data_IF_506467794987
#
_entry.id   IF_506467794987
#
_cell.length_a   1.000
_cell.length_b   1.000
_cell.length_c   1.000
_cell.angle_alpha   90.00
_cell.angle_beta   90.00
_cell.angle_gamma   90.00
#
_symmetry.space_group_name_H-M   'P 1'
#
loop_
_entity.id
_entity.type
_entity.pdbx_description
1 polymer ?
#
# COMPACT_ATOMS: atom_id res chain seq x y z
N UNK A 1 24.60 -19.08 0.25
CA UNK A 1 23.49 -18.52 0.39
C UNK A 1 23.39 -17.12 0.86
N UNK A 2 23.05 -16.55 0.33
CA UNK A 2 22.60 -14.99 1.43
C UNK A 2 22.45 -14.77 2.57
N UNK A 3 23.26 -14.83 3.34
CA UNK A 3 23.00 -14.45 5.11
C UNK A 3 22.18 -13.60 5.34
N UNK A 4 21.79 -12.28 4.69
CA UNK A 4 20.86 -11.28 4.79
C UNK A 4 19.16 -12.08 4.58
N UNK A 5 18.89 -13.35 3.96
CA UNK A 5 17.93 -14.00 4.31
C UNK A 5 17.44 -14.61 5.44
N UNK A 6 18.33 -14.54 6.72
CA UNK A 6 17.96 -14.95 8.00
C UNK A 6 17.75 -13.95 8.69
N UNK A 7 17.71 -12.25 8.34
CA UNK A 7 17.18 -11.32 9.09
C UNK A 7 15.50 -11.45 8.50
N UNK A 8 15.00 -12.25 7.72
CA UNK A 8 13.91 -11.87 7.79
C UNK A 8 12.92 -12.24 8.42
N UNK A 9 11.96 -11.57 8.83
CA UNK A 9 10.89 -12.18 9.42
C UNK A 9 10.10 -13.27 8.94
N UNK A 10 9.25 -13.84 9.64
CA UNK A 10 8.10 -14.91 9.23
C UNK A 10 7.18 -13.72 8.50
N UNK A 11 6.54 -14.38 7.70
CA UNK A 11 5.16 -13.68 7.07
C UNK A 11 4.18 -13.57 7.51
N UNK A 12 3.46 -12.20 7.83
CA UNK A 12 1.94 -12.05 8.84
C UNK A 12 1.13 -12.85 8.88
N UNK A 13 1.24 -13.48 7.90
CA UNK A 13 -0.21 -14.84 7.42
C UNK A 13 0.39 -16.47 7.51
N UNK A 14 1.75 -16.20 8.16
CA UNK A 14 2.17 -17.45 8.33
C UNK A 14 1.77 -17.55 9.74
N UNK A 15 2.22 -16.21 10.90
CA UNK A 15 2.27 -16.38 11.89
C UNK A 15 0.49 -15.87 12.69
N UNK A 16 0.29 -15.65 11.48
CA UNK A 16 -1.71 -16.11 11.62
C UNK A 16 -2.02 -17.43 11.63
N UNK A 17 -1.34 -18.22 10.50
CA UNK A 17 -1.63 -19.60 10.67
C UNK A 17 -1.37 -20.12 11.95
N UNK A 18 -0.38 -20.10 12.19
CA UNK A 18 0.34 -20.44 13.24
C UNK A 18 -0.48 -20.13 14.61
N UNK A 19 -1.17 -19.28 14.87
CA UNK A 19 -2.07 -18.53 15.74
C UNK A 19 -3.01 -19.42 15.75
N UNK A 20 -3.71 -19.59 14.99
CA UNK A 20 -4.57 -20.94 14.63
C UNK A 20 -4.64 -22.56 14.81
N UNK A 21 -3.19 -22.75 15.04
CA UNK A 21 -3.28 -24.08 15.30
C UNK A 21 -3.96 -24.74 16.25
N UNK A 22 -4.46 -25.87 16.54
CA UNK A 22 -5.41 -26.35 17.70
C UNK A 22 -6.47 -25.66 18.01
N UNK A 23 -7.14 -24.34 17.07
CA UNK A 23 -8.39 -24.49 17.14
C UNK A 23 -9.57 -24.57 16.64
N UNK A 24 -10.56 -25.00 17.13
CA UNK A 24 -11.80 -25.19 16.02
C UNK A 24 -12.85 -24.31 16.40
N UNK A 25 -13.22 -23.97 15.01
CA UNK A 25 -14.30 -22.76 15.21
C UNK A 25 -15.46 -23.63 15.33
N UNK A 26 -16.91 -22.71 15.16
CA UNK A 26 -18.05 -23.36 15.51
C UNK A 26 -18.22 -23.79 13.67
N UNK A 27 -18.88 -25.09 14.20
CA UNK A 27 -19.22 -25.58 12.04
C UNK A 27 -20.43 -24.84 11.85
N UNK A 28 -21.20 -24.55 12.48
CA UNK A 28 -22.55 -23.84 11.81
C UNK A 28 -21.88 -22.58 11.18
N UNK A 29 -21.12 -21.99 11.97
CA UNK A 29 -21.05 -20.28 11.35
C UNK A 29 -19.63 -20.41 9.97
N UNK A 30 -20.25 -19.88 9.15
CA UNK A 30 -19.33 -19.72 8.27
C UNK A 30 -17.85 -19.04 8.19
N UNK A 31 -16.98 -19.00 7.65
CA UNK A 31 -15.54 -18.38 7.75
C UNK A 31 -15.88 -17.33 7.23
N UNK A 32 -15.69 -16.25 7.60
CA UNK A 32 -15.36 -14.59 7.51
C UNK A 32 -13.78 -14.33 7.30
N UNK A 33 -13.32 -14.11 6.15
CA UNK A 33 -12.18 -13.65 6.80
C UNK A 33 -11.73 -11.83 6.13
N UNK A 34 -11.31 -11.17 7.44
CA UNK A 34 -10.78 -9.99 7.09
C UNK A 34 -9.23 -9.28 7.66
N UNK A 35 -8.55 -10.34 7.38
CA UNK A 35 -7.70 -10.57 7.76
C UNK A 35 -6.63 -9.77 6.74
N UNK A 36 -6.69 -10.56 4.80
CA UNK A 36 -6.34 -10.31 3.63
C UNK A 36 -6.96 -9.38 3.32
N UNK A 37 -6.14 -8.38 2.81
CA UNK A 37 -6.60 -7.28 1.97
C UNK A 37 -6.63 -7.44 0.13
N UNK A 38 -7.24 -8.15 -0.38
CA UNK A 38 -7.41 -8.93 -1.27
C UNK A 38 -9.07 -8.20 -1.76
N UNK A 39 -8.89 -7.50 -2.99
CA UNK A 39 -10.41 -6.90 -2.73
C UNK A 39 -11.19 -8.01 -3.84
N UNK A 40 -12.59 -8.17 -3.48
CA UNK A 40 -13.56 -9.24 -3.39
C UNK A 40 -14.74 -8.60 -4.76
N UNK A 41 -14.73 -7.26 -4.64
CA UNK A 41 -15.74 -6.78 -5.88
C UNK A 41 -15.63 -7.48 -7.28
N UNK A 42 -16.27 -7.41 -8.35
CA UNK A 42 -16.13 -8.04 -9.99
C UNK A 42 -15.09 -6.80 -10.37
N UNK A 43 -14.05 -7.60 -10.79
CA UNK A 43 -13.31 -7.00 -12.60
C UNK A 43 -13.85 -6.11 -13.41
N UNK A 44 -13.56 -4.99 -14.11
CA UNK A 44 -14.43 -4.59 -14.64
C UNK A 44 -14.52 -5.81 -15.96
N UNK A 45 -15.48 -5.98 -16.06
CA UNK A 45 -15.60 -6.39 -17.64
C UNK A 45 -14.95 -6.08 -18.92
N UNK A 46 -14.96 -4.85 -19.25
CA UNK A 46 -14.34 -4.25 -20.62
C UNK A 46 -13.24 -4.10 -20.64
N UNK A 47 -12.28 -4.02 -19.10
CA UNK A 47 -11.01 -4.46 -18.63
C UNK A 47 -10.54 -6.01 -19.45
N UNK A 48 -11.12 -6.63 -18.74
CA UNK A 48 -11.17 -8.45 -19.20
C UNK A 48 -11.07 -8.51 -20.58
N UNK A 49 -12.47 -8.06 -21.27
CA UNK A 49 -12.61 -8.03 -22.60
C UNK A 49 -11.38 -7.37 -23.51
N UNK A 50 -10.50 -6.91 -23.01
CA UNK A 50 -10.02 -5.98 -24.03
C UNK A 50 -8.46 -7.13 -23.38
N UNK A 51 -8.18 -7.58 -22.19
CA UNK A 51 -7.41 -8.18 -22.03
C UNK A 51 -7.55 -9.80 -23.03
N UNK A 52 -8.95 -10.84 -23.45
CA UNK A 52 -9.07 -11.13 -23.71
C UNK A 52 -8.49 -11.37 -25.35
N UNK A 53 -9.53 -9.88 -25.95
CA UNK A 53 -8.96 -9.58 -27.58
C UNK A 53 -7.46 -9.89 -27.58
N UNK A 54 -6.41 -8.86 -26.89
CA UNK A 54 -5.09 -9.02 -27.01
C UNK A 54 -4.54 -10.29 -26.69
N UNK A 55 -4.70 -11.20 -26.84
CA UNK A 55 -4.31 -12.95 -26.32
C UNK A 55 -3.43 -13.31 -27.78
N UNK A 56 -3.20 -12.50 -28.76
CA UNK A 56 -2.79 -13.37 -29.65
C UNK A 56 -1.27 -12.67 -29.90
N UNK A 57 -1.05 -10.99 -28.64
CA UNK A 57 0.02 -10.65 -28.43
C UNK A 57 1.34 -11.65 -27.55
N UNK A 58 0.92 -12.77 -27.34
CA UNK A 58 1.54 -13.56 -26.05
C UNK A 58 2.53 -14.13 -27.18
N UNK A 59 2.71 -14.28 -28.27
CA UNK A 59 4.02 -15.00 -29.98
C UNK A 59 5.16 -13.38 -29.15
N UNK A 60 5.17 -12.25 -28.95
CA UNK A 60 6.36 -11.30 -28.94
C UNK A 60 6.50 -10.99 -26.90
N UNK A 61 7.99 -10.76 -27.19
CA UNK A 61 8.36 -10.70 -25.39
C UNK A 61 8.08 -9.17 -25.64
N UNK A 62 7.48 -8.48 -24.24
CA UNK A 62 6.86 -7.63 -24.00
C UNK A 62 8.29 -6.44 -23.69
N UNK A 63 8.15 -5.21 -24.03
CA UNK A 63 9.82 -4.39 -23.69
C UNK A 63 9.67 -4.00 -22.07
N UNK A 64 10.84 -3.76 -21.28
CA UNK A 64 10.37 -3.73 -20.16
C UNK A 64 9.70 -2.35 -19.89
N UNK A 65 10.11 -1.42 -20.78
CA UNK A 65 10.07 -0.02 -20.99
C UNK A 65 8.36 0.01 -20.63
N UNK A 66 7.65 -1.28 -21.50
CA UNK A 66 6.34 -1.24 -21.48
C UNK A 66 5.88 -0.57 -22.83
N UNK A 67 4.67 -0.47 -23.07
CA UNK A 67 4.13 0.32 -24.52
C UNK A 67 3.93 1.76 -24.18
N UNK A 68 4.40 2.86 -25.17
CA UNK A 68 4.07 3.95 -25.15
C UNK A 68 2.57 4.53 -24.77
N UNK A 69 1.70 3.67 -25.57
CA UNK A 69 0.45 3.96 -25.39
C UNK A 69 -0.43 4.11 -23.75
N UNK A 70 0.46 2.89 -23.01
CA UNK A 70 -0.03 2.80 -21.34
C UNK A 70 1.45 3.82 -20.72
N UNK A 71 2.40 4.25 -20.66
CA UNK A 71 2.94 5.05 -20.02
C UNK A 71 1.94 6.87 -20.76
N UNK A 72 1.68 7.02 -21.66
CA UNK A 72 0.73 8.14 -22.12
C UNK A 72 -0.04 8.12 -21.34
N UNK A 73 -1.37 6.89 -21.16
CA UNK A 73 -2.16 7.25 -20.55
C UNK A 73 -2.40 6.77 -18.98
N UNK A 74 -0.92 6.49 -18.75
CA UNK A 74 -0.67 6.80 -16.97
C UNK A 74 -0.45 8.04 -16.51
N UNK A 75 1.00 9.11 -17.56
CA UNK A 75 0.90 10.21 -17.78
C UNK A 75 -0.59 11.63 -17.50
N UNK A 76 -1.14 10.93 -18.26
CA UNK A 76 -2.56 11.75 -18.52
C UNK A 76 -3.39 11.70 -17.26
N UNK A 77 -3.66 10.25 -16.96
CA UNK A 77 -4.15 10.48 -15.57
C UNK A 77 -3.20 10.45 -14.36
N UNK A 78 -2.27 11.42 -13.80
CA UNK A 78 -1.41 11.50 -13.15
C UNK A 78 -1.31 13.00 -12.92
N UNK A 79 -1.83 13.53 -14.12
CA UNK A 79 -1.84 15.32 -14.43
C UNK A 79 -3.27 15.34 -14.05
N UNK A 80 -4.47 14.56 -14.65
CA UNK A 80 -5.84 15.05 -13.94
C UNK A 80 -6.15 14.70 -12.92
N UNK A 81 -5.57 13.46 -12.38
CA UNK A 81 -5.50 13.24 -10.68
C UNK A 81 -5.23 14.65 -10.03
N UNK A 82 -3.67 14.54 -9.84
CA UNK A 82 -3.23 15.80 -9.24
C UNK A 82 -2.67 16.94 -9.32
N UNK A 83 -3.56 17.64 -10.33
CA UNK A 83 -3.65 18.90 -10.99
C UNK A 83 -2.25 18.85 -11.42
N UNK A 84 -1.40 18.40 -12.41
CA UNK A 84 -0.09 18.57 -12.11
C UNK A 84 -0.17 19.42 -13.54
N UNK A 85 1.07 20.43 -13.86
CA UNK A 85 0.86 21.34 -15.26
C UNK A 85 0.94 20.68 -15.87
N UNK A 86 0.44 20.97 -17.61
CA UNK A 86 0.58 20.54 -18.43
C UNK A 86 2.03 20.27 -18.92
N UNK A 87 2.31 19.04 -19.41
CA UNK A 87 3.54 18.74 -19.91
C UNK A 87 5.12 18.60 -18.45
N UNK A 88 4.79 18.77 -17.52
CA UNK A 88 5.33 18.53 -16.05
C UNK A 88 5.99 16.80 -16.79
N UNK A 89 5.51 16.03 -16.85
CA UNK A 89 5.50 14.82 -16.74
C UNK A 89 5.49 14.47 -18.00
N UNK A 90 6.86 14.06 -18.49
CA UNK A 90 7.30 13.39 -20.11
C UNK A 90 6.81 11.34 -20.42
N UNK A 91 6.19 11.22 -20.61
CA UNK A 91 5.64 9.58 -20.61
C UNK A 91 6.87 8.80 -21.39
N UNK A 92 7.99 9.46 -21.63
CA UNK A 92 9.50 8.70 -22.00
C UNK A 92 10.35 8.60 -20.56
N UNK A 93 9.94 9.33 -20.11
CA UNK A 93 11.19 9.63 -18.93
C UNK A 93 10.90 9.33 -17.36
N UNK A 94 9.73 9.70 -17.44
CA UNK A 94 8.72 9.90 -15.89
C UNK A 94 8.00 8.58 -15.36
N UNK A 95 7.57 7.63 -16.30
CA UNK A 95 6.76 6.99 -16.40
C UNK A 95 7.54 5.25 -16.19
N UNK A 96 7.60 4.41 -15.81
CA UNK A 96 7.63 2.95 -15.79
C UNK A 96 6.50 2.02 -15.38
N UNK A 97 5.65 1.20 -16.39
CA UNK A 97 5.20 0.02 -16.11
C UNK A 97 5.59 -1.17 -15.21
N UNK A 98 4.76 -1.39 -14.48
CA UNK A 98 5.61 -2.69 -13.37
C UNK A 98 4.56 -3.37 -13.13
N UNK A 99 5.02 -4.85 -12.93
CA UNK A 99 4.07 -6.39 -12.85
C UNK A 99 3.56 -6.22 -11.51
N UNK A 100 2.79 -5.14 -11.00
CA UNK A 100 2.22 -4.65 -9.99
C UNK A 100 3.44 -4.05 -9.00
N UNK A 101 2.73 -3.09 -7.79
CA UNK A 101 3.54 -2.39 -7.22
C UNK A 101 4.30 -3.56 -6.05
N UNK A 102 4.31 -4.37 -5.26
CA UNK A 102 4.95 -5.21 -4.48
C UNK A 102 6.08 -5.73 -5.11
N UNK A 103 6.16 -6.25 -6.24
CA UNK A 103 7.36 -6.74 -7.19
C UNK A 103 8.36 -5.06 -7.32
N UNK A 104 7.87 -4.11 -7.20
CA UNK A 104 8.06 -2.97 -7.88
C UNK A 104 9.03 -2.63 -6.06
N UNK A 105 7.97 -1.94 -5.64
CA UNK A 105 8.94 -1.66 -4.42
C UNK A 105 10.00 -2.52 -3.33
N UNK A 106 9.86 -3.95 -3.81
CA UNK A 106 11.35 -4.56 -3.17
C UNK A 106 12.20 -4.69 -4.21
N UNK A 107 11.71 -4.21 -5.76
CA UNK A 107 13.48 -4.05 -6.82
C UNK A 107 13.67 -2.63 -6.47
N UNK A 108 12.53 -1.42 -5.94
CA UNK A 108 13.35 -0.14 -5.87
C UNK A 108 14.46 0.03 -5.01
N UNK A 109 14.16 -1.05 -3.64
CA UNK A 109 15.50 -0.80 -3.03
C UNK A 109 16.55 -1.42 -3.54
N UNK A 110 16.66 -2.07 -3.79
CA UNK A 110 17.83 -2.79 -4.29
C UNK A 110 18.91 -2.32 -5.54
N UNK A 111 17.61 -1.41 -6.40
CA UNK A 111 18.22 -0.73 -7.56
C UNK A 111 18.68 1.04 -6.71
N UNK A 112 18.31 1.26 -5.60
CA UNK A 112 18.81 3.00 -4.74
C UNK A 112 19.68 2.99 -4.00
N UNK A 113 20.06 1.41 -3.58
CA UNK A 113 20.46 1.25 -1.84
C UNK A 113 22.34 1.30 -2.58
N UNK A 114 23.04 1.99 -1.83
CA UNK A 114 24.62 1.41 -1.72
C UNK A 114 24.67 1.24 -0.23
N UNK A 115 24.77 -0.71 -0.27
CA UNK A 115 25.24 -1.40 0.45
C UNK A 115 26.65 -0.69 1.51
N UNK A 116 27.62 0.14 0.42
CA UNK A 116 28.96 0.41 0.99
C UNK A 116 28.96 0.98 2.30
N UNK A 117 27.68 2.25 1.84
CA UNK A 117 28.38 3.34 2.91
C UNK A 117 27.25 3.20 4.08
N UNK A 118 26.64 1.99 4.71
CA UNK A 118 26.12 1.73 5.62
C UNK A 118 24.36 2.03 6.16
N UNK A 119 24.05 1.84 4.84
CA UNK A 119 22.52 3.07 4.38
C UNK A 119 21.30 2.34 5.72
N UNK A 120 20.46 3.65 6.03
CA UNK A 120 19.09 3.34 6.26
C UNK A 120 18.09 3.38 5.16
N UNK A 121 17.34 2.71 5.33
CA UNK A 121 15.97 2.79 4.96
C UNK A 121 14.78 3.18 6.00
N UNK A 122 14.24 4.13 5.86
CA UNK A 122 13.37 4.72 6.94
C UNK A 122 12.02 4.46 6.32
N UNK A 123 11.43 3.92 7.40
CA UNK A 123 9.60 3.42 7.00
C UNK A 123 9.18 3.81 8.29
N UNK A 124 7.10 4.09 8.07
CA UNK A 124 6.42 3.87 9.09
C UNK A 124 6.55 2.59 9.52
N UNK A 125 6.18 2.76 11.30
CA UNK A 125 5.66 1.66 12.12
C UNK A 125 4.37 1.75 12.68
N UNK A 126 3.24 1.01 12.38
CA UNK A 126 3.31 -0.22 11.48
C UNK A 126 3.67 0.16 9.46
N UNK A 127 3.94 -0.73 9.29
CA UNK A 127 4.54 -0.74 8.30
C UNK A 127 3.65 -2.63 6.94
N UNK A 128 4.07 -1.84 5.69
CA UNK A 128 3.66 -3.13 4.20
C UNK A 128 5.36 -4.14 4.35
N UNK A 129 5.50 -5.38 4.71
CA UNK A 129 6.53 -5.88 5.03
C UNK A 129 7.66 -6.01 3.82
N UNK A 130 7.43 -5.84 3.07
CA UNK A 130 8.02 -5.44 1.47
C UNK A 130 9.12 -4.55 1.32
N UNK A 131 8.85 -3.15 2.25
CA UNK A 131 9.70 -1.86 2.82
C UNK A 131 11.05 -2.56 3.22
N UNK A 132 10.99 -3.37 4.38
CA UNK A 132 11.77 -4.07 5.31
C UNK A 132 12.23 -5.25 4.72
N UNK A 133 11.77 -6.74 4.01
CA UNK A 133 12.51 -7.19 3.06
C UNK A 133 13.62 -6.62 2.35
N UNK A 134 12.90 -5.65 1.52
CA UNK A 134 13.61 -4.76 0.61
C UNK A 134 14.77 -4.33 1.00
N UNK A 135 14.82 -3.13 2.09
CA UNK A 135 15.79 -2.65 3.00
C UNK A 135 17.01 -3.85 3.75
N UNK A 136 16.30 -4.98 4.03
CA UNK A 136 17.42 -5.84 4.44
C UNK A 136 18.39 -6.69 3.29
N UNK A 137 17.64 -6.94 2.22
CA UNK A 137 18.22 -7.95 1.19
C UNK A 137 19.01 -6.47 -0.13
N UNK A 138 18.21 -5.56 0.27
CA UNK A 138 19.51 -4.75 -0.44
C UNK A 138 20.93 -3.97 0.54
N UNK A 139 20.78 -4.62 1.66
CA UNK A 139 22.07 -4.71 2.74
C UNK A 139 21.91 -3.19 3.48
N UNK A 140 20.48 -2.29 3.50
CA UNK A 140 20.57 -1.23 4.56
C UNK A 140 19.49 -1.57 5.86
N UNK A 141 20.21 -0.91 6.67
CA UNK A 141 19.18 -1.48 8.22
C UNK A 141 18.03 -0.58 8.20
N UNK A 142 16.56 -1.20 8.16
CA UNK A 142 15.60 -0.74 8.65
C UNK A 142 15.87 0.83 9.48
N UNK A 143 14.70 1.29 9.50
CA UNK A 143 14.86 2.38 10.42
C UNK A 143 12.96 2.73 10.81
N UNK A 144 12.47 2.33 11.64
CA UNK A 144 10.79 2.81 11.72
C UNK A 144 10.45 3.69 12.57
N UNK A 145 10.02 4.66 11.87
CA UNK A 145 8.98 5.67 12.77
C UNK A 145 7.77 5.21 13.01
N UNK A 146 7.48 5.27 14.59
CA UNK A 146 6.24 4.84 15.11
C UNK A 146 5.01 5.57 14.87
N UNK A 147 3.95 5.29 14.61
CA UNK A 147 2.74 5.78 14.57
C UNK A 147 1.93 5.41 15.57
N UNK A 148 1.03 6.25 16.52
CA UNK A 148 0.13 5.80 16.88
C UNK A 148 -1.12 6.83 16.95
N UNK A 149 -1.79 6.54 17.61
CA UNK A 149 -3.10 7.90 17.83
C UNK A 149 -3.02 9.25 17.81
N UNK A 150 -1.92 9.64 19.26
CA UNK A 150 -1.70 10.46 19.29
C UNK A 150 -1.46 11.26 18.31
N UNK A 151 -0.63 10.92 17.21
CA UNK A 151 -0.04 11.32 15.61
C UNK A 151 -0.64 11.23 14.66
N UNK A 152 -2.16 11.26 14.73
CA UNK A 152 -3.25 10.49 13.88
C UNK A 152 -2.86 9.46 12.98
N UNK A 153 -2.04 8.60 13.49
CA UNK A 153 -0.84 7.52 12.33
C UNK A 153 -0.30 8.01 11.60
N UNK A 154 0.46 9.38 11.56
CA UNK A 154 1.11 10.15 10.95
C UNK A 154 2.79 9.78 11.52
N UNK A 155 3.88 9.29 10.66
CA UNK A 155 5.31 9.68 11.28
C UNK A 155 5.04 10.88 11.87
N UNK A 156 6.26 11.08 12.43
CA UNK A 156 7.00 12.36 13.29
C UNK A 156 8.50 12.27 12.70
N UNK A 157 8.05 12.96 11.53
CA UNK A 157 9.81 13.21 10.64
C UNK A 157 10.39 14.21 11.40
N UNK A 158 10.04 15.34 12.52
CA UNK A 158 10.31 15.78 12.72
C UNK A 158 11.53 15.52 13.91
N UNK A 159 11.14 14.33 14.76
CA UNK A 159 11.71 13.64 15.73
C UNK A 159 12.74 12.87 15.52
N UNK A 160 12.97 12.83 14.00
CA UNK A 160 14.72 11.98 13.25
C UNK A 160 15.65 12.78 13.19
N UNK A 161 16.78 12.53 13.88
CA UNK A 161 18.03 13.24 14.31
C UNK A 161 18.24 13.30 13.03
N UNK A 162 19.42 14.14 13.00
CA UNK A 162 20.09 14.71 11.72
C UNK A 162 20.74 13.64 11.18
N UNK A 163 21.87 13.14 12.09
CA UNK A 163 22.68 11.72 11.65
C UNK A 163 21.94 10.64 11.19
N UNK A 164 20.35 9.71 11.75
CA UNK A 164 19.80 9.45 11.11
C UNK A 164 19.55 9.46 9.01
N UNK A 165 18.97 11.05 9.17
CA UNK A 165 19.05 11.59 7.71
C UNK A 165 20.29 11.53 7.02
N UNK A 166 21.07 11.83 7.76
CA UNK A 166 22.14 12.00 6.64
C UNK A 166 23.33 9.96 6.27
N UNK A 167 22.19 9.47 6.77
CA UNK A 167 22.50 7.70 6.33
C UNK A 167 21.56 7.20 5.97
N UNK A 168 20.24 7.91 5.62
CA UNK A 168 19.31 7.56 4.83
C UNK A 168 19.14 7.77 2.98
N UNK A 169 19.50 6.88 2.94
CA UNK A 169 19.06 6.78 0.92
C UNK A 169 17.70 6.49 0.46
N UNK A 170 16.73 6.04 1.02
CA UNK A 170 15.71 5.59 0.69
C UNK A 170 14.78 5.69 1.94
N UNK A 171 13.69 6.75 1.77
CA UNK A 171 12.17 6.62 2.33
C UNK A 171 11.16 6.33 2.12
N UNK A 172 10.82 4.98 2.40
CA UNK A 172 9.05 4.68 2.46
C UNK A 172 8.18 5.49 3.19
N UNK A 173 7.35 5.93 2.85
CA UNK A 173 5.78 5.92 2.96
C UNK A 173 4.72 5.72 1.97
N UNK A 174 3.41 5.67 2.74
CA UNK A 174 2.47 4.58 2.60
C UNK A 174 1.01 5.38 2.70
N UNK A 175 0.77 6.80 1.78
CA UNK A 175 -0.47 7.46 2.03
C UNK A 175 -1.25 7.09 0.67
N UNK A 176 -2.57 6.94 0.89
CA UNK A 176 -3.14 6.11 2.37
C UNK A 176 -2.30 4.88 3.45
N UNK A 177 -2.28 5.25 4.19
CA UNK A 177 -1.67 4.33 5.33
C UNK A 177 -2.41 2.47 4.99
N UNK A 178 -1.45 1.45 5.40
CA UNK A 178 -1.50 0.46 5.54
C UNK A 178 -0.99 0.18 6.41
N UNK A 179 -1.58 -0.25 8.34
CA UNK A 179 -2.86 -0.68 7.91
C UNK A 179 -4.08 0.55 8.69
N UNK A 180 -3.57 1.77 8.27
CA UNK A 180 -4.28 2.95 9.25
C UNK A 180 -5.21 3.45 8.35
N UNK A 181 -5.13 3.36 7.24
CA UNK A 181 -5.78 4.44 6.32
C UNK A 181 -5.59 5.97 6.38
N UNK A 182 -4.54 6.39 7.29
CA UNK A 182 -4.35 7.84 7.93
C UNK A 182 -3.08 8.58 5.93
N UNK A 183 -3.83 9.53 5.77
CA UNK A 183 -3.46 10.19 4.61
C UNK A 183 -2.00 11.40 4.97
N UNK A 184 -1.10 11.31 4.72
CA UNK A 184 -0.30 12.09 5.04
C UNK A 184 -0.36 13.84 4.09
N UNK A 185 -0.64 14.89 4.80
CA UNK A 185 -0.93 15.85 4.05
C UNK A 185 0.20 16.55 3.32
N UNK A 186 -0.45 17.86 3.00
CA UNK A 186 0.50 18.59 1.55
C UNK A 186 1.46 19.11 2.36
N UNK A 187 1.55 19.67 3.47
CA UNK A 187 2.52 20.45 4.06
C UNK A 187 3.96 19.73 4.52
N UNK A 188 3.17 18.26 5.15
CA UNK A 188 3.72 17.09 5.83
C UNK A 188 4.88 16.58 4.65
N UNK A 189 4.18 16.41 2.97
CA UNK A 189 4.66 16.17 2.44
C UNK A 189 5.88 17.11 1.85
N UNK A 190 5.67 18.41 1.29
CA UNK A 190 6.62 19.77 1.10
C UNK A 190 7.85 19.59 1.81
N UNK A 191 7.38 19.91 3.21
CA UNK A 191 8.72 19.86 4.22
C UNK A 191 9.76 17.73 4.15
N UNK A 192 9.11 17.00 3.99
CA UNK A 192 9.71 16.09 3.24
C UNK A 192 10.60 16.07 2.56
N UNK A 193 9.91 16.32 1.26
CA UNK A 193 10.95 16.88 0.42
C UNK A 193 12.07 18.10 0.27
N UNK A 194 11.58 19.00 1.02
CA UNK A 194 12.97 19.55 1.72
C UNK A 194 13.81 18.88 2.36
N UNK A 195 13.78 17.83 3.47
CA UNK A 195 14.45 16.80 3.78
C UNK A 195 15.36 15.80 2.95
N UNK A 196 14.54 15.72 2.15
CA UNK A 196 15.12 14.74 1.04
C UNK A 196 16.63 15.27 -0.29
N UNK A 197 15.72 16.57 -0.06
CA UNK A 197 16.61 18.15 -0.46
C UNK A 197 17.87 18.16 0.03
N UNK A 198 18.22 17.79 1.34
CA UNK A 198 18.99 18.20 2.35
C UNK A 198 20.17 17.46 2.38
N UNK A 199 19.49 16.35 2.59
CA UNK A 199 20.56 15.02 3.02
C UNK A 199 20.70 14.03 2.16
N UNK A 200 19.89 14.08 0.49
CA UNK A 200 19.79 13.39 -0.21
C UNK A 200 19.44 11.87 -0.30
N UNK A 201 18.35 11.82 0.03
CA UNK A 201 17.55 10.43 -0.23
C UNK A 201 16.31 10.85 -0.88
N UNK A 202 16.02 9.26 -1.52
CA UNK A 202 14.67 8.86 -2.45
C UNK A 202 13.58 9.04 -1.30
N UNK A 203 12.61 9.21 -1.87
CA UNK A 203 11.43 9.43 -1.26
C UNK A 203 10.44 8.27 -2.00
N UNK A 204 10.33 7.09 -1.99
CA UNK A 204 9.60 6.05 -2.37
C UNK A 204 8.19 5.97 -1.62
N UNK A 205 6.85 7.10 -2.57
CA UNK A 205 5.35 7.18 -2.20
C UNK A 205 4.64 5.78 -2.67
N UNK A 206 4.02 5.15 -1.74
CA UNK A 206 3.21 3.83 -1.80
C UNK A 206 1.97 4.55 -1.57
N UNK A 207 1.31 4.75 -2.58
CA UNK A 207 -0.01 5.25 -2.84
C UNK A 207 -1.06 4.37 -3.71
N UNK A 208 -1.02 3.55 -3.74
CA UNK A 208 -1.95 2.01 -3.95
C UNK A 208 -3.43 2.28 -3.50
N UNK A 209 -3.46 3.02 -2.40
CA UNK A 209 -5.09 3.00 -1.75
C UNK A 209 -5.33 4.74 -2.27
N UNK A 210 -4.72 5.59 -2.83
CA UNK A 210 -5.13 6.72 -3.30
C UNK A 210 -6.47 7.14 -3.60
N UNK A 211 -7.38 6.17 -4.70
CA UNK A 211 -8.55 6.10 -4.73
C UNK A 211 -9.69 5.18 -4.32
N UNK A 212 -9.54 5.36 -3.10
CA UNK A 212 -9.95 4.37 -1.86
C UNK A 212 -10.17 5.25 -0.74
N UNK A 213 -11.30 6.27 -0.85
CA UNK A 213 -11.58 7.36 0.02
C UNK A 213 -12.85 7.64 0.48
N UNK A 214 -13.25 7.97 1.58
CA UNK A 214 -14.46 8.66 2.56
C UNK A 214 -15.20 9.50 1.49
N UNK A 215 -14.64 10.88 1.20
CA UNK A 215 -15.03 12.24 1.03
C UNK A 215 -14.59 12.67 -0.09
N UNK A 216 -15.83 12.53 -1.26
CA UNK A 216 -15.28 12.84 -2.55
C UNK A 216 -15.06 14.81 -3.14
N UNK A 217 -14.78 15.14 -1.68
CA UNK A 217 -14.81 16.61 -1.45
C UNK A 217 -13.23 16.36 -1.30
N UNK A 218 -12.47 15.77 -0.35
CA UNK A 218 -11.26 15.32 -0.15
C UNK A 218 -9.97 14.29 -1.01
N UNK A 219 -10.06 14.44 -2.37
CA UNK A 219 -9.63 12.89 -2.20
C UNK A 219 -7.93 13.35 -2.14
N UNK A 220 -7.38 11.49 -1.26
CA UNK A 220 -6.01 12.26 -1.06
C UNK A 220 -4.87 13.20 -1.82
N UNK A 221 -3.93 13.72 -1.31
CA UNK A 221 -2.59 14.28 -2.24
C UNK A 221 -1.67 13.52 -2.27
N UNK A 222 -1.20 13.61 -2.89
CA UNK A 222 0.01 12.74 -3.82
C UNK A 222 1.46 13.35 -3.55
N UNK A 223 2.45 12.89 -3.63
CA UNK A 223 3.70 13.36 -3.41
C UNK A 223 4.41 14.25 -4.38
N UNK A 224 3.94 13.99 -5.95
CA UNK A 224 4.03 14.62 -7.09
C UNK A 224 3.48 15.58 -7.08
N UNK A 225 2.40 15.69 -6.90
CA UNK A 225 1.45 17.14 -6.24
C UNK A 225 1.92 18.44 -5.41
N UNK A 226 2.34 17.59 -4.35
CA UNK A 226 3.51 18.36 -3.37
C UNK A 226 4.84 19.13 -4.11
N UNK A 227 5.35 18.32 -4.74
CA UNK A 227 6.89 18.71 -5.31
C UNK A 227 6.33 19.48 -6.39
N UNK A 228 5.39 19.60 -7.32
CA UNK A 228 5.05 20.47 -8.06
C UNK A 228 4.10 21.81 -7.67
N UNK A 229 3.46 21.44 -6.49
CA UNK A 229 3.22 22.92 -5.83
C UNK A 229 4.35 23.88 -5.15
N UNK A 230 5.50 23.23 -5.30
CA UNK A 230 6.95 23.71 -4.64
C UNK A 230 7.65 24.52 -5.87
N UNK A 231 7.22 23.96 -7.08
CA UNK A 231 7.61 24.52 -8.25
C UNK A 231 9.24 23.45 -8.91
N UNK A 232 9.08 22.10 -7.60
CA UNK A 232 10.15 20.99 -8.37
C UNK A 232 8.98 20.39 -9.52
N UNK A 233 9.25 20.63 -10.35
CA UNK A 233 8.57 20.46 -11.78
C UNK A 233 9.16 19.23 -12.51
N UNK A 234 10.48 19.19 -11.80
CA UNK A 234 11.49 17.55 -12.40
C UNK A 234 10.96 16.47 -11.32
N UNK A 235 10.34 16.33 -10.31
CA UNK A 235 10.23 15.80 -9.26
C UNK A 235 11.31 15.11 -8.77
N UNK A 236 12.04 15.83 -8.63
CA UNK A 236 13.72 15.93 -8.39
C UNK A 236 13.40 14.54 -6.91
N UNK A 237 14.15 13.68 -6.40
CA UNK A 237 13.84 12.80 -5.46
C UNK A 237 12.24 12.43 -5.50
N UNK A 238 11.58 12.57 -5.63
CA UNK A 238 10.05 12.22 -6.00
C UNK A 238 9.69 11.05 -6.45
N UNK A 239 9.31 10.26 -6.12
CA UNK A 239 8.75 8.64 -6.85
C UNK A 239 7.82 7.79 -6.19
N UNK A 240 6.58 7.55 -7.15
CA UNK A 240 5.20 7.11 -6.98
C UNK A 240 5.30 6.16 -7.45
N UNK A 241 4.26 5.24 -6.52
CA UNK A 241 3.96 3.91 -6.76
C UNK A 241 2.24 3.94 -7.01
N UNK A 242 1.67 3.75 -7.80
CA UNK A 242 0.55 3.40 -7.96
C UNK A 242 -0.08 1.73 -8.67
N UNK A 243 -1.00 0.96 -8.45
CA UNK A 243 -1.53 -0.33 -8.84
C UNK A 243 -2.89 -0.20 -9.35
N UNK A 244 -3.72 -1.28 -9.94
CA UNK A 244 -4.76 -0.90 -10.54
C UNK A 244 -5.50 -2.36 -9.67
N UNK A 245 -4.56 -2.73 -9.17
CA UNK A 245 -5.23 -3.90 -7.63
C UNK A 245 -5.91 -3.12 -6.60
N UNK A 246 -5.91 -2.09 -6.16
CA UNK A 246 -7.11 -1.55 -5.39
C UNK A 246 -8.07 -0.48 -5.94
N UNK A 247 -7.48 -0.14 -6.92
CA UNK A 247 -7.86 1.07 -7.48
C UNK A 247 -9.32 0.36 -8.28
N UNK A 248 -9.24 -0.32 -8.81
CA UNK A 248 -9.81 -1.58 -9.49
C UNK A 248 -10.19 -2.77 -9.87
N UNK A 249 -9.94 -3.48 -9.00
CA UNK A 249 -10.24 -4.38 -8.27
C UNK A 249 -9.73 -5.60 -9.44
N UNK A 250 -8.51 -5.29 -9.81
CA UNK A 250 -7.81 -6.26 -10.37
C UNK A 250 -6.53 -6.59 -10.03
N UNK A 251 -6.65 -7.27 -9.13
CA UNK A 251 -5.34 -7.67 -8.52
C UNK A 251 -4.40 -8.68 -8.91
N UNK A 252 -5.03 -9.52 -9.58
CA UNK A 252 -4.74 -10.86 -10.23
C UNK A 252 -4.09 -10.17 -11.75
N UNK A 253 -4.21 -8.92 -12.34
CA UNK A 253 -3.56 -8.55 -13.41
C UNK A 253 -2.64 -8.12 -13.29
N UNK A 254 -1.86 -8.40 -12.22
CA UNK A 254 -0.54 -7.51 -11.72
C UNK A 254 -0.10 -6.64 -12.53
N UNK A 255 -0.87 -5.20 -12.57
CA UNK A 255 -0.60 -4.05 -12.92
C UNK A 255 -0.21 -3.02 -12.18
N UNK A 256 0.29 -2.17 -12.39
CA UNK A 256 1.05 -0.84 -11.67
C UNK A 256 1.79 -0.27 -12.80
N UNK A 257 2.36 0.64 -11.82
CA UNK A 257 3.61 2.01 -12.41
C UNK A 257 4.43 2.53 -11.50
N UNK A 258 5.43 3.18 -11.66
CA UNK A 258 6.29 3.40 -10.92
C UNK A 258 6.56 5.19 -11.58
N UNK A 259 6.56 6.17 -11.19
CA UNK A 259 6.62 7.67 -11.92
C UNK A 259 7.12 8.62 -10.54
N UNK A 260 7.90 9.42 -11.51
CA UNK A 260 8.07 10.35 -10.68
C UNK A 260 9.84 11.24 -10.88
N UNK A 261 11.17 11.31 -10.64
CA UNK A 261 12.24 11.92 -10.70
C UNK A 261 12.89 10.93 -12.32
N UNK A 262 13.09 11.77 -13.19
CA UNK A 262 13.92 11.04 -14.73
C UNK A 262 14.73 10.15 -14.67
N UNK A 263 15.76 10.02 -13.33
CA UNK A 263 17.13 9.98 -12.91
C UNK A 263 16.60 8.70 -12.62
N UNK A 264 16.27 8.69 -11.55
CA UNK A 264 15.56 7.43 -10.56
C UNK A 264 14.95 6.30 -11.65
N UNK A 265 14.03 7.22 -12.63
CA UNK A 265 13.45 6.09 -13.38
C UNK A 265 14.07 5.50 -14.34
N UNK A 266 15.21 6.20 -14.45
CA UNK A 266 16.22 5.49 -15.47
C UNK A 266 17.42 4.62 -15.18
N UNK A 267 17.67 5.01 -14.01
CA UNK A 267 18.28 3.87 -13.03
C UNK A 267 17.68 2.73 -12.68
N UNK A 268 16.37 3.27 -12.53
CA UNK A 268 15.39 1.59 -12.00
C UNK A 268 14.44 0.88 -13.29
N UNK A 269 14.52 1.70 -14.39
CA UNK A 269 14.26 0.80 -15.50
C UNK A 269 15.59 -0.48 -15.75
N UNK A 270 17.13 0.57 -15.53
CA UNK A 270 18.28 -0.39 -16.45
C UNK A 270 18.26 -1.42 -15.21
N UNK A 271 18.01 -1.52 -13.78
CA UNK A 271 18.17 -2.39 -13.04
C UNK A 271 17.20 -4.07 -13.30
N UNK A 272 15.92 -3.11 -13.84
CA UNK A 272 14.65 -4.07 -14.38
C UNK A 272 14.86 -4.95 -15.35
N UNK A 273 15.88 -4.34 -16.54
CA UNK A 273 15.83 -4.89 -18.00
C UNK A 273 16.63 -5.87 -17.25
N UNK A 274 17.92 -5.70 -16.61
CA UNK A 274 18.70 -7.22 -16.35
C UNK A 274 17.50 -8.17 -14.97
N UNK A 275 16.98 -7.86 -14.25
CA UNK A 275 16.03 -8.65 -13.79
C UNK A 275 14.92 -9.08 -14.73
N UNK A 276 14.95 -8.68 -15.56
CA UNK A 276 14.12 -9.44 -16.27
C UNK A 276 12.77 -9.54 -16.04
N UNK A 277 12.18 -8.27 -15.78
CA UNK A 277 10.32 -7.81 -15.57
C UNK A 277 9.90 -7.18 -16.53
N UNK A 278 9.02 -8.14 -17.34
CA UNK A 278 8.37 -6.72 -18.34
C UNK A 278 7.03 -7.44 -17.91
N UNK A 279 6.03 -6.23 -18.11
CA UNK A 279 4.81 -6.57 -17.95
C UNK A 279 3.79 -7.18 -19.40
N UNK A 280 3.47 -8.41 -19.57
CA UNK A 280 2.77 -9.02 -20.64
C UNK A 280 1.84 -7.98 -21.69
N UNK A 281 2.38 -7.66 -22.71
CA UNK A 281 1.30 -7.25 -23.69
C UNK A 281 -0.43 -7.07 -23.67
N UNK A 282 -0.71 -7.74 -23.76
CA UNK A 282 -2.18 -7.92 -23.27
C UNK A 282 -2.57 -7.61 -21.82
N UNK A 283 -1.74 -7.52 -20.92
CA UNK A 283 -2.03 -6.82 -19.42
C UNK A 283 -1.88 -5.74 -19.68
N UNK A 284 -0.87 -5.42 -20.41
CA UNK A 284 -0.75 -3.24 -20.99
C UNK A 284 -1.70 -2.91 -21.75
N UNK A 285 -2.36 -3.61 -22.59
CA UNK A 285 -3.47 -3.05 -23.34
C UNK A 285 -4.97 -2.97 -22.20
N UNK A 286 -5.09 -4.01 -21.18
CA UNK A 286 -6.20 -3.98 -20.33
C UNK A 286 -5.75 -2.99 -19.36
N UNK A 287 -4.82 -2.60 -18.79
CA UNK A 287 -4.27 -1.35 -18.43
C UNK A 287 -4.35 -0.25 -18.73
N UNK A 288 -4.50 0.01 -20.00
CA UNK A 288 -4.91 1.28 -20.89
C UNK A 288 -6.04 1.50 -20.38
N UNK A 289 -7.01 0.80 -20.56
CA UNK A 289 -8.37 0.56 -20.54
C UNK A 289 -8.50 1.03 -18.53
N UNK A 290 -8.25 0.47 -18.05
CA UNK A 290 -8.30 0.65 -16.47
C UNK A 290 -8.22 1.81 -16.25
N UNK A 291 -6.73 2.43 -16.55
CA UNK A 291 -6.30 3.88 -16.81
C UNK A 291 -7.00 4.78 -16.98
N UNK A 292 -7.61 4.63 -18.06
CA UNK A 292 -8.43 5.27 -18.79
C UNK A 292 -9.93 5.63 -18.72
N UNK A 293 -10.56 5.07 -17.62
CA UNK A 293 -11.65 5.07 -17.25
C UNK A 293 -11.76 5.30 -15.49
N UNK A 294 -12.38 6.29 -15.13
CA UNK A 294 -12.58 7.12 -13.61
C UNK A 294 -14.19 6.43 -13.01
N UNK A 295 -14.84 5.52 -14.07
CA UNK A 295 -16.43 5.46 -13.84
C UNK A 295 -16.88 4.59 -13.10
N UNK A 296 -15.43 3.17 -13.28
CA UNK A 296 -15.79 1.86 -12.50
C UNK A 296 -14.85 2.31 -11.25
N UNK A 297 -14.39 3.37 -10.79
CA UNK A 297 -13.56 3.42 -9.55
C UNK A 297 -14.17 3.98 -8.92
N UNK A 298 -15.11 5.33 -8.93
CA UNK A 298 -16.29 5.88 -8.60
C UNK A 298 -16.92 4.73 -7.86
N UNK A 299 -17.14 3.70 -8.90
CA UNK A 299 -18.48 2.90 -8.57
C UNK A 299 -17.76 1.87 -7.48
N UNK A 300 -16.91 1.42 -7.52
CA UNK A 300 -15.98 0.82 -6.76
C UNK A 300 -15.55 1.48 -5.03
N UNK A 301 -15.39 2.59 -5.65
CA UNK A 301 -15.61 3.41 -3.95
C UNK A 301 -16.85 3.70 -3.22
N UNK A 302 -17.58 3.96 -3.88
CA UNK A 302 -19.19 3.73 -3.58
C UNK A 302 -19.43 2.72 -2.69
N UNK A 303 -18.86 1.54 -2.91
CA UNK A 303 -19.17 -0.04 -2.36
C UNK A 303 -18.31 -0.13 -0.98
N UNK A 304 -17.42 0.84 -1.09
CA UNK A 304 -16.40 0.55 0.25
C UNK A 304 -16.65 1.64 0.98
N UNK A 305 -17.39 2.68 0.72
CA UNK A 305 -18.01 3.64 1.60
C UNK A 305 -19.49 3.68 1.89
N UNK A 306 -19.51 2.54 1.57
CA UNK A 306 -21.48 1.45 1.98
C UNK A 306 -21.13 0.04 2.82
N UNK A 307 -19.93 -0.53 2.86
CA UNK A 307 -19.44 -1.61 4.06
C UNK A 307 -18.47 -0.14 5.10
N UNK A 308 -18.12 0.50 4.51
CA UNK A 308 -17.56 1.43 6.39
C UNK A 308 -18.61 1.92 6.90
N UNK A 309 -19.70 2.51 6.44
CA UNK A 309 -20.79 2.73 6.88
C UNK A 309 -21.77 1.90 7.68
N UNK A 310 -22.04 0.98 7.49
CA UNK A 310 -22.88 -0.47 7.82
C UNK A 310 -22.37 -0.70 8.74
N UNK A 311 -20.64 -1.12 8.44
CA UNK A 311 -19.98 -2.05 9.37
C UNK A 311 -19.76 -0.76 11.35
N UNK A 312 -19.06 0.32 10.51
CA UNK A 312 -19.12 1.56 12.04
C UNK A 312 -20.21 1.61 12.95
N UNK A 313 -21.54 1.79 12.45
CA UNK A 313 -22.72 2.07 12.69
C UNK A 313 -23.01 0.25 13.73
N UNK A 314 -22.74 -0.43 13.65
CA UNK A 314 -22.69 -1.49 14.14
C UNK A 314 -21.25 -1.59 15.32
N UNK A 315 -20.57 -1.61 14.63
CA UNK A 315 -18.79 -1.59 15.90
C UNK A 315 -18.41 -0.09 16.54
N UNK A 316 -18.82 0.79 16.28
CA UNK A 316 -18.33 2.18 16.80
C UNK A 316 -19.05 2.07 18.15
N UNK A 317 -20.08 1.24 18.89
CA UNK A 317 -20.43 1.56 19.94
C UNK A 317 -19.84 0.87 21.01
N UNK A 318 -19.49 -0.31 20.53
CA UNK A 318 -19.06 -1.68 21.21
C UNK A 318 -17.27 -1.75 21.74
N UNK A 319 -16.52 -0.77 20.31
CA UNK A 319 -15.10 -0.92 19.95
C UNK A 319 -14.81 0.15 19.50
N UNK A 320 -13.22 0.66 20.28
CA UNK A 320 -12.47 1.90 19.32
C UNK A 320 -12.15 1.81 18.62
N UNK A 321 -13.04 2.26 17.65
CA UNK A 321 -12.66 2.10 16.11
C UNK A 321 -13.25 3.63 15.49
N UNK A 322 -12.22 4.09 14.66
CA UNK A 322 -12.72 5.10 13.78
C UNK A 322 -12.82 5.26 11.98
N UNK A 323 -13.22 5.68 11.65
CA UNK A 323 -13.71 5.68 10.19
C UNK A 323 -12.19 6.36 9.66
N UNK A 324 -11.60 5.53 8.90
CA UNK A 324 -9.96 6.20 8.38
C UNK A 324 -10.35 7.43 7.08
N UNK A 325 -9.55 8.01 7.01
CA UNK A 325 -9.95 8.81 5.36
C UNK A 325 -9.51 8.14 4.43
N UNK A 326 -9.00 7.45 4.01
CA UNK A 326 -9.01 5.76 3.04
C UNK A 326 -8.54 4.80 3.29
N UNK A 327 -7.95 4.24 2.36
CA UNK A 327 -7.91 2.35 2.20
C UNK A 327 -9.41 1.57 2.44
N UNK A 328 -9.21 0.44 2.77
CA UNK A 328 -10.42 -0.41 3.08
C UNK A 328 -9.57 -0.94 4.08
N UNK A 329 -9.35 -0.87 5.32
CA UNK A 329 -9.19 -1.28 6.65
C UNK A 329 -9.88 -0.47 7.66
N UNK A 330 -9.76 -1.23 8.55
CA UNK A 330 -10.56 -0.83 9.95
C UNK A 330 -9.08 -1.05 10.98
N UNK A 331 -9.02 -0.14 11.88
CA UNK A 331 -7.41 -0.35 12.35
C UNK A 331 -8.01 0.07 13.74
N UNK A 332 -8.99 -0.96 14.94
CA UNK A 332 -9.40 -0.84 15.94
C UNK A 332 -8.56 -1.09 17.18
N UNK A 333 -8.52 -0.50 18.36
CA UNK A 333 -7.69 -1.16 19.61
C UNK A 333 -8.32 -1.93 19.73
N UNK A 334 -8.20 -3.25 20.56
CA UNK A 334 -8.40 -4.42 21.53
C UNK A 334 -8.97 -3.99 22.70
N UNK A 335 -9.68 -4.75 23.76
CA UNK A 335 -9.76 -4.71 25.05
C UNK A 335 -8.78 -5.60 25.79
N UNK A 336 -8.50 -6.40 24.78
CA UNK A 336 -6.99 -7.86 24.96
C UNK A 336 -6.50 -7.71 24.37
N UNK A 337 -4.86 -8.18 24.42
CA UNK A 337 -4.12 -8.45 23.65
C UNK A 337 -4.32 -8.95 22.04
N UNK A 338 -3.67 -8.58 21.03
CA UNK A 338 -3.94 -8.80 19.86
C UNK A 338 -4.16 -10.36 19.28
N UNK A 339 -2.96 -11.31 19.70
CA UNK A 339 -2.92 -12.35 19.37
C UNK A 339 -4.55 -13.16 20.36
N UNK A 340 -4.33 -12.71 21.62
CA UNK A 340 -5.52 -13.79 22.09
C UNK A 340 -7.12 -13.06 21.57
N UNK A 341 -7.15 -11.82 21.61
CA UNK A 341 -8.33 -10.88 20.74
C UNK A 341 -8.54 -12.23 19.65
N UNK A 342 -7.17 -12.26 18.47
CA UNK A 342 -7.59 -12.85 17.03
C UNK A 342 -8.27 -14.34 16.98
N UNK A 343 -7.08 -14.69 18.22
CA UNK A 343 -7.66 -16.45 18.32
C UNK A 343 -8.77 -16.69 19.01
N UNK A 344 -9.18 -15.96 19.80
CA UNK A 344 -10.76 -16.23 20.78
C UNK A 344 -11.73 -15.90 19.48
N UNK A 345 -11.48 -14.32 18.96
CA UNK A 345 -12.80 -14.21 17.85
C UNK A 345 -12.81 -15.54 16.64
N UNK A 346 -11.56 -15.68 16.12
CA UNK A 346 -11.40 -17.21 15.28
C UNK A 346 -12.41 -18.33 16.37
N UNK A 347 -11.88 -18.73 17.16
CA UNK A 347 -12.94 -20.10 17.97
C UNK A 347 -13.88 -19.78 18.23
N UNK A 348 -14.59 -19.08 18.46
CA UNK A 348 -15.98 -18.24 18.97
C UNK A 348 -17.13 -17.68 18.01
N UNK A 349 -16.56 -17.40 16.78
CA UNK A 349 -17.69 -16.52 16.20
C UNK A 349 -16.79 -16.86 14.10
N UNK A 350 -16.00 -17.48 14.03
CA UNK A 350 -14.93 -18.35 13.01
C UNK A 350 -14.53 -16.95 11.62
N UNK A 351 -14.56 -16.24 12.46
CA UNK A 351 -13.58 -14.78 11.99
C UNK A 351 -12.48 -14.48 12.23
N UNK A 352 -11.73 -14.50 10.52
CA UNK A 352 -10.16 -14.40 11.18
C UNK A 352 -9.65 -12.76 10.88
N UNK A 353 -9.38 -12.05 11.99
CA UNK A 353 -8.49 -10.72 11.57
C UNK A 353 -6.84 -11.12 11.65
N UNK A 354 -5.83 -9.89 11.87
CA UNK A 354 -4.45 -9.52 11.39
C UNK A 354 -4.41 -9.20 13.09
N UNK A 355 -3.59 -9.88 13.36
CA UNK A 355 -2.97 -9.21 15.08
C UNK A 355 -1.78 -7.75 14.46
N UNK A 356 -2.00 -6.84 15.10
CA UNK A 356 -1.17 -5.79 14.64
C UNK A 356 0.34 -5.63 14.75
N UNK A 357 0.67 -6.35 15.89
CA UNK A 357 1.83 -6.69 16.26
C UNK A 357 2.75 -7.39 15.48
N UNK A 358 2.07 -8.14 14.06
CA UNK A 358 2.95 -8.77 12.86
C UNK A 358 2.92 -7.56 11.79
N UNK A 359 2.29 -6.79 11.37
CA UNK A 359 2.47 -5.91 10.97
C UNK A 359 3.74 -4.42 11.61
N UNK A 360 4.04 -4.53 12.92
CA UNK A 360 4.89 -3.38 13.23
C UNK A 360 6.33 -4.32 13.89
N UNK A 361 7.06 -3.28 14.38
CA UNK A 361 8.00 -3.84 15.44
C UNK A 361 8.65 -3.18 16.45
N UNK A 362 9.05 -3.61 17.20
CA UNK A 362 9.32 -3.02 18.48
C UNK A 362 10.34 -2.03 18.49
N UNK A 363 10.40 -0.49 17.80
CA UNK A 363 11.42 0.53 18.27
C UNK A 363 11.25 1.60 19.38
N UNK A 364 12.22 2.03 19.52
CA UNK A 364 12.36 3.39 20.43
C UNK A 364 11.73 2.86 21.50
N UNK A 365 11.05 1.49 22.15
CA UNK A 365 10.38 1.42 23.15
C UNK A 365 8.81 0.89 22.99
N UNK A 366 8.56 1.00 21.56
CA UNK A 366 7.24 1.06 21.93
C UNK A 366 6.69 0.28 20.41
N UNK A 367 5.62 -0.73 20.55
CA UNK A 367 5.32 -1.25 19.13
C UNK A 367 3.86 -0.97 19.39
N UNK A 368 3.82 -0.29 18.11
CA UNK A 368 2.22 0.58 17.35
C UNK A 368 1.52 -0.48 17.00
N UNK A 369 1.66 -1.65 16.65
CA UNK A 369 0.32 -2.63 16.43
C UNK A 369 0.11 -3.16 17.84
N UNK A 370 0.78 -3.41 18.47
CA UNK A 370 0.50 -3.98 19.86
C UNK A 370 -1.16 -3.48 20.32
N UNK A 371 -1.88 -4.44 20.77
CA UNK A 371 -2.97 -4.76 21.28
C UNK A 371 -3.93 -3.50 20.28
N UNK A 372 -3.81 -4.04 19.05
CA UNK A 372 -4.89 -3.49 17.76
C UNK A 372 -4.65 -4.88 16.77
N UNK A 373 -5.81 -4.61 16.28
CA UNK A 373 -6.03 -5.05 14.77
C UNK A 373 -6.44 -4.83 13.67
N UNK A 374 -5.58 -5.69 12.14
CA UNK A 374 -6.13 -5.01 10.93
C UNK A 374 -7.26 -5.98 10.69
N UNK A 375 -8.71 -4.85 10.04
CA UNK A 375 -9.73 -5.41 9.75
C UNK A 375 -9.87 -5.11 8.34
N UNK A 376 -9.72 -5.88 6.97
CA UNK A 376 -10.28 -5.30 5.52
C UNK A 376 -11.07 -5.82 5.17
N UNK A 377 -12.39 -4.63 4.50
CA UNK A 377 -13.33 -4.56 4.44
C UNK A 377 -13.72 -4.97 3.18
N UNK A 378 -13.12 -6.03 2.64
CA UNK A 378 -13.09 -6.69 0.88
C UNK A 378 -13.78 -7.78 1.21
N UNK A 379 -15.00 -8.24 1.48
CA UNK A 379 -15.76 -9.22 1.54
C UNK A 379 -16.87 -8.36 1.07
N UNK A 380 -17.67 -9.49 0.64
CA UNK A 380 -19.25 -8.62 0.28
C UNK A 380 -19.78 -7.90 1.42
N UNK A 381 -20.81 -7.03 1.08
CA UNK A 381 -21.41 -6.02 1.88
C UNK A 381 -22.46 -7.00 3.19
N UNK A 382 -23.28 -7.93 2.59
CA UNK A 382 -23.54 -8.71 3.75
C UNK A 382 -22.56 -9.70 4.73
N UNK A 383 -21.67 -10.04 3.94
CA UNK A 383 -20.62 -10.61 4.86
C UNK A 383 -19.80 -10.18 5.60
N UNK A 384 -19.51 -8.37 5.29
CA UNK A 384 -18.75 -7.57 6.51
C UNK A 384 -20.22 -7.40 7.55
N UNK A 385 -21.22 -6.98 7.16
CA UNK A 385 -22.50 -6.55 8.28
C UNK A 385 -22.51 -7.96 9.45
N UNK A 386 -22.92 -9.22 8.81
CA UNK A 386 -22.33 -10.31 9.31
C UNK A 386 -21.01 -10.13 10.11
N UNK A 387 -19.94 -10.21 9.74
CA UNK A 387 -18.88 -10.02 10.50
C UNK A 387 -18.77 -8.92 11.62
N UNK A 388 -19.39 -8.43 11.60
CA UNK A 388 -19.74 -6.66 12.59
C UNK A 388 -20.47 -7.25 13.81
N UNK A 389 -21.76 -7.81 13.53
CA UNK A 389 -22.66 -8.57 14.38
C UNK A 389 -21.97 -9.39 15.45
N UNK A 390 -21.14 -10.63 13.99
CA UNK A 390 -20.30 -11.33 15.01
C UNK A 390 -19.22 -11.20 16.39
N UNK A 391 -18.35 -9.98 15.74
CA UNK A 391 -17.75 -9.37 16.29
C UNK A 391 -18.17 -8.52 17.77
N UNK A 392 -19.37 -8.01 17.46
CA UNK A 392 -20.36 -7.08 18.61
C UNK A 392 -20.39 -8.52 19.54
N UNK A 393 -21.53 -9.71 18.93
CA UNK A 393 -21.76 -10.51 20.01
C UNK A 393 -20.54 -10.66 21.10
N UNK A 394 -19.33 -11.14 20.30
CA UNK A 394 -17.97 -11.76 20.46
C UNK A 394 -17.31 -10.59 21.95
N UNK A 395 -17.43 -9.23 21.31
CA UNK A 395 -16.89 -8.33 22.46
C UNK A 395 -18.12 -8.32 23.61
N UNK A 396 -19.59 -8.28 23.64
CA UNK A 396 -20.37 -8.66 24.51
C UNK A 396 -20.01 -9.49 25.70
N UNK A 397 -19.43 -10.68 24.81
CA UNK A 397 -19.16 -12.01 25.93
C UNK A 397 -17.80 -11.80 26.70
N UNK A 398 -16.68 -10.68 26.41
CA UNK A 398 -15.38 -10.96 26.82
C UNK A 398 -15.01 -10.45 27.82
#
# INVERSE_FOLDING_TARGET
MNRQLDKLHPYPFEKLNHLKVGTTPPVELSHIALSIGEPKHDSPAFVVEEMVKQLNTLSNYPLTKGLPELRQTICQWLTQRFSLPKNSLDPEQHILPVNGTREALFAFAQAMIDATLTPLVVMPNPFYQIYEGAALLAGAEPYYLNTTADTGFIPDFNAVSPETWQRCQLLYICSPGNPTGAVIDIDTLKSLIELAEKYDFVIASDECYSEIYQDETKPPVGLLQAASEMGNHDYKRCVVFHSLSKRSNLPGLRSGFVAGDAEVIAKFLKYRTYHGCAMPVHHQYASIKAWGDEQHVKDNRLLYQQKFNAVLDILSPVLNVQKPDASFYLWPQTPVDDETFTRALFAQQHITVLPGRYLSRDAQGLNPGKNRVRMALVAPLDDCIEAAHRIKRFLNNL
#
